data_IF_718190942903
#
_entry.id   IF_718190942903
#
_cell.length_a   1.000
_cell.length_b   1.000
_cell.length_c   1.000
_cell.angle_alpha   90.00
_cell.angle_beta   90.00
_cell.angle_gamma   90.00
#
_symmetry.space_group_name_H-M   'P 1'
#
loop_
_entity.id
_entity.type
_entity.pdbx_description
1 polymer ?
#
# COMPACT_ATOMS: atom_id res chain seq x y z
N UNK A 1 5.34 -35.98 34.57
CA UNK A 1 4.40 -36.36 33.49
C UNK A 1 3.68 -35.40 32.56
N UNK A 2 3.88 -35.21 31.45
CA UNK A 2 3.62 -34.11 30.14
C UNK A 2 2.21 -32.98 30.36
N UNK A 3 2.83 -31.77 30.55
CA UNK A 3 1.47 -31.31 29.83
C UNK A 3 1.79 -31.04 28.70
N UNK A 4 0.79 -31.12 27.19
CA UNK A 4 1.01 -30.70 25.91
C UNK A 4 0.86 -29.85 25.48
N UNK A 5 1.72 -28.84 26.08
CA UNK A 5 1.46 -27.28 25.70
C UNK A 5 2.03 -26.96 24.02
N UNK A 6 1.58 -28.21 22.82
CA UNK A 6 1.78 -27.89 21.58
C UNK A 6 0.49 -28.05 20.76
N UNK A 7 -0.60 -27.05 21.27
CA UNK A 7 -1.64 -27.02 20.35
C UNK A 7 -2.89 -25.47 20.76
N UNK A 8 -1.89 -24.71 20.34
CA UNK A 8 -2.82 -23.07 19.76
C UNK A 8 -1.85 -22.46 19.06
N UNK A 9 -1.74 -23.44 17.80
CA UNK A 9 -1.84 -22.66 16.37
C UNK A 9 -2.65 -23.17 15.36
N UNK A 10 -4.37 -22.72 16.28
CA UNK A 10 -5.47 -22.97 15.18
C UNK A 10 -5.10 -21.98 13.95
N UNK A 11 -4.95 -22.87 12.85
CA UNK A 11 -4.71 -22.21 11.61
C UNK A 11 -6.00 -21.22 11.18
N UNK A 12 -5.16 -20.05 11.48
CA UNK A 12 -5.98 -18.95 11.02
C UNK A 12 -7.09 -19.25 9.58
N UNK A 13 -8.19 -19.60 10.01
CA UNK A 13 -8.87 -19.80 8.71
C UNK A 13 -8.72 -18.77 7.85
N UNK A 14 -8.44 -19.21 6.54
CA UNK A 14 -8.33 -18.22 5.88
C UNK A 14 -9.29 -17.51 5.14
N UNK A 15 -9.70 -16.24 5.48
CA UNK A 15 -10.62 -15.43 4.69
C UNK A 15 -10.67 -16.32 3.74
N UNK A 16 -11.81 -16.47 2.92
CA UNK A 16 -12.57 -17.23 1.73
C UNK A 16 -11.71 -15.82 0.78
N UNK A 17 -11.21 -15.94 -0.38
CA UNK A 17 -11.36 -14.69 -1.24
C UNK A 17 -12.65 -14.86 -2.42
N UNK A 18 -12.79 -13.35 -1.54
CA UNK A 18 -13.83 -13.24 -2.58
C UNK A 18 -13.16 -12.28 -3.68
N UNK A 19 -12.96 -13.00 -5.42
CA UNK A 19 -12.51 -12.20 -6.02
C UNK A 19 -13.20 -11.04 -6.70
N UNK A 20 -14.62 -11.15 -6.69
CA UNK A 20 -15.53 -9.84 -7.36
C UNK A 20 -15.26 -9.05 -6.25
N UNK A 21 -15.38 -9.11 -5.19
CA UNK A 21 -15.85 -7.87 -4.10
C UNK A 21 -14.61 -7.29 -4.18
N UNK A 22 -12.87 -7.86 -4.18
CA UNK A 22 -11.73 -7.28 -3.96
C UNK A 22 -11.20 -6.87 -5.20
N UNK A 23 -11.90 -7.09 -6.53
CA UNK A 23 -11.78 -6.44 -7.67
C UNK A 23 -12.60 -4.83 -8.07
N UNK A 24 -13.67 -5.20 -7.25
CA UNK A 24 -14.46 -3.94 -6.87
C UNK A 24 -13.65 -2.89 -6.53
N UNK A 25 -13.11 -3.21 -5.30
CA UNK A 25 -12.75 -2.47 -4.12
C UNK A 25 -11.37 -1.90 -4.86
N UNK A 26 -10.64 -2.68 -5.65
CA UNK A 26 -9.50 -2.11 -6.52
C UNK A 26 -9.83 -1.69 -7.63
N UNK A 27 -10.91 -1.31 -7.84
CA UNK A 27 -11.71 -0.18 -9.05
C UNK A 27 -12.06 0.97 -8.41
N UNK A 28 -12.31 0.80 -7.54
CA UNK A 28 -12.89 2.20 -6.80
C UNK A 28 -11.63 3.18 -6.17
N UNK A 29 -10.62 2.22 -5.39
CA UNK A 29 -9.63 2.88 -5.54
C UNK A 29 -8.76 2.96 -6.16
N UNK A 30 -8.80 2.55 -7.61
CA UNK A 30 -8.08 3.47 -9.22
C UNK A 30 -8.59 4.38 -9.48
N UNK A 31 -10.06 4.42 -9.21
CA UNK A 31 -10.98 5.50 -9.49
C UNK A 31 -10.56 6.32 -8.27
N UNK A 32 -10.42 7.01 -7.24
CA UNK A 32 -10.71 8.20 -6.82
C UNK A 32 -8.88 8.36 -6.13
N UNK A 33 -7.82 7.65 -6.47
CA UNK A 33 -6.48 7.92 -6.58
C UNK A 33 -5.90 8.61 -7.21
N UNK A 34 -7.12 9.37 -8.85
CA UNK A 34 -6.08 10.26 -8.88
C UNK A 34 -6.42 11.70 -8.32
N UNK A 35 -7.64 11.82 -7.68
CA UNK A 35 -8.01 13.06 -6.78
C UNK A 35 -6.65 13.14 -5.20
N UNK A 36 -6.51 12.30 -4.62
CA UNK A 36 -5.50 11.75 -3.49
C UNK A 36 -4.26 12.27 -4.11
N UNK A 37 -3.43 11.80 -5.50
CA UNK A 37 -2.60 11.72 -6.12
C UNK A 37 -2.33 13.45 -6.82
N UNK A 38 -3.65 13.85 -7.30
CA UNK A 38 -3.33 15.39 -7.42
C UNK A 38 -3.55 16.51 -6.43
N UNK A 39 -4.18 16.07 -4.48
CA UNK A 39 -3.71 16.73 -3.59
C UNK A 39 -2.25 16.71 -3.24
N UNK A 40 -2.16 15.53 -2.88
CA UNK A 40 -0.87 15.14 -2.58
C UNK A 40 0.55 15.86 -3.29
N UNK A 41 0.04 16.07 -4.59
CA UNK A 41 1.52 17.23 -5.68
C UNK A 41 1.37 18.35 -5.17
N UNK A 42 0.23 18.52 -5.11
CA UNK A 42 -0.09 20.20 -4.54
C UNK A 42 0.54 20.36 -3.18
N UNK A 43 0.51 19.88 -2.55
CA UNK A 43 1.28 19.62 -0.70
C UNK A 43 2.85 19.77 -0.95
N UNK A 44 3.55 18.44 -1.81
CA UNK A 44 4.25 18.48 -2.07
C UNK A 44 5.16 20.12 -2.90
N UNK A 45 4.38 20.34 -3.97
CA UNK A 45 4.86 21.43 -4.70
C UNK A 45 4.25 22.50 -3.33
N UNK A 46 3.86 22.69 -2.58
CA UNK A 46 3.69 23.84 -2.04
C UNK A 46 4.80 23.99 -0.98
N UNK A 47 5.37 22.84 -0.30
CA UNK A 47 6.57 22.37 0.75
C UNK A 47 7.81 22.76 -0.55
N UNK A 48 7.84 22.58 -1.51
CA UNK A 48 8.84 22.84 -2.23
C UNK A 48 9.47 24.25 -2.74
N UNK A 49 8.28 25.02 -2.87
CA UNK A 49 7.80 26.58 -2.84
C UNK A 49 8.55 27.19 -1.48
N UNK A 50 7.87 26.47 -0.28
CA UNK A 50 8.56 27.32 0.73
C UNK A 50 9.94 27.02 1.29
N UNK A 51 10.64 26.16 0.37
CA UNK A 51 11.99 25.39 0.93
C UNK A 51 12.71 25.94 0.08
N UNK A 52 12.05 26.54 -1.35
CA UNK A 52 13.08 27.45 -2.03
C UNK A 52 12.67 29.25 -1.37
N UNK A 53 11.87 29.37 -0.92
CA UNK A 53 11.78 31.03 -0.76
C UNK A 53 12.81 31.29 0.49
N UNK A 54 12.88 29.81 1.38
CA UNK A 54 13.92 29.91 2.55
C UNK A 54 15.25 30.36 2.62
N UNK A 55 15.54 29.80 1.32
CA UNK A 55 16.86 29.78 1.01
C UNK A 55 17.50 31.64 0.57
N UNK A 56 16.53 32.09 0.67
CA UNK A 56 17.01 34.09 0.45
C UNK A 56 16.34 34.18 1.88
N UNK A 57 16.26 33.81 2.69
CA UNK A 57 15.50 34.44 4.28
C UNK A 57 16.37 35.22 5.00
N UNK A 58 16.61 36.16 5.76
CA UNK A 58 18.04 36.59 6.58
C UNK A 58 17.66 35.05 7.79
N UNK A 59 18.98 35.19 8.60
CA UNK A 59 18.87 34.37 9.94
C UNK A 59 18.45 34.65 10.90
N UNK A 60 17.83 36.06 10.91
CA UNK A 60 16.75 36.36 12.44
C UNK A 60 14.97 35.65 11.87
N UNK A 61 14.81 35.01 10.70
CA UNK A 61 13.39 34.65 10.65
C UNK A 61 13.76 33.15 10.60
N UNK A 62 14.74 32.86 10.96
CA UNK A 62 15.26 30.63 11.16
C UNK A 62 13.68 30.33 11.40
N UNK A 63 13.91 30.40 12.56
CA UNK A 63 13.12 29.75 13.96
C UNK A 63 11.35 29.57 13.12
N UNK A 64 10.63 31.24 12.81
CA UNK A 64 9.53 30.74 12.55
C UNK A 64 8.87 30.40 10.87
N UNK A 65 10.45 30.33 10.45
CA UNK A 65 10.52 30.08 9.20
C UNK A 65 10.26 28.43 9.32
N UNK A 66 11.01 27.93 10.17
CA UNK A 66 11.08 26.66 10.40
C UNK A 66 9.91 25.86 10.85
N UNK A 67 9.18 26.72 11.62
CA UNK A 67 7.96 26.33 12.22
C UNK A 67 6.97 25.90 11.30
N UNK A 68 6.75 27.00 10.02
CA UNK A 68 5.94 27.20 9.25
C UNK A 68 6.44 25.42 7.87
N UNK A 69 7.52 25.47 7.60
CA UNK A 69 8.13 24.57 7.20
C UNK A 69 7.53 22.96 7.61
N UNK A 70 7.83 23.08 9.14
CA UNK A 70 7.48 21.55 9.65
C UNK A 70 5.80 21.36 9.49
N UNK A 71 4.93 22.41 9.85
CA UNK A 71 3.47 22.60 9.56
C UNK A 71 3.29 21.94 8.27
N UNK A 72 3.77 22.55 7.31
CA UNK A 72 3.71 21.97 5.87
C UNK A 72 4.18 20.36 5.87
N UNK A 73 5.24 20.27 6.16
CA UNK A 73 5.74 18.59 5.94
C UNK A 73 4.70 18.08 6.83
N UNK A 74 4.31 18.24 7.69
CA UNK A 74 3.18 17.47 8.50
C UNK A 74 1.99 17.07 8.05
N UNK A 75 1.95 17.68 7.15
CA UNK A 75 0.34 17.78 5.96
C UNK A 75 0.80 16.83 4.48
N UNK A 76 2.13 16.94 4.03
CA UNK A 76 2.93 15.80 3.32
C UNK A 76 2.74 14.54 3.94
N UNK A 77 3.43 14.71 5.41
CA UNK A 77 4.00 13.52 5.70
C UNK A 77 1.93 12.43 6.03
N UNK A 78 1.67 13.04 6.46
CA UNK A 78 0.05 12.82 6.62
C UNK A 78 -0.31 12.30 5.47
N UNK A 79 -0.62 12.60 4.30
CA UNK A 79 -1.33 12.37 3.10
C UNK A 79 -1.04 11.63 2.28
N UNK A 80 0.63 11.62 2.62
CA UNK A 80 1.60 10.26 1.88
C UNK A 80 1.22 9.11 2.99
N UNK A 81 1.18 8.95 3.86
CA UNK A 81 0.99 8.14 4.52
C UNK A 81 -0.53 7.25 4.47
N UNK A 82 -1.59 7.95 4.62
CA UNK A 82 -3.01 7.42 3.78
C UNK A 82 -2.63 6.95 2.31
N UNK A 83 -2.48 7.84 1.57
CA UNK A 83 -2.03 6.84 0.09
C UNK A 83 -0.98 5.92 0.36
N UNK A 84 -0.04 5.78 0.78
CA UNK A 84 0.73 4.28 1.08
C UNK A 84 -0.54 3.11 1.44
N UNK A 85 -0.73 3.51 2.90
CA UNK A 85 -1.80 2.59 3.23
C UNK A 85 -2.56 2.18 2.26
N UNK A 86 -3.30 2.67 1.61
CA UNK A 86 -4.64 2.27 0.29
C UNK A 86 -4.14 1.67 -0.48
N UNK A 87 -2.60 2.07 -1.37
CA UNK A 87 -1.62 1.21 -1.96
C UNK A 87 -1.44 -0.07 -1.45
N UNK A 88 -1.07 0.02 -0.37
CA UNK A 88 -0.67 -1.11 0.72
C UNK A 88 -1.80 -2.37 1.11
N UNK A 89 -2.80 -1.72 0.94
CA UNK A 89 -4.32 -2.49 0.97
C UNK A 89 -4.47 -3.44 -0.45
N UNK A 90 -4.73 -2.49 -1.24
CA UNK A 90 -4.93 -3.13 -2.69
C UNK A 90 -3.79 -3.77 -3.04
N UNK A 91 -3.10 -3.55 -3.16
CA UNK A 91 -1.72 -4.63 -3.03
C UNK A 91 -2.13 -5.84 -2.41
N UNK A 92 -2.33 -6.06 -1.50
CA UNK A 92 -2.88 -7.09 -0.37
C UNK A 92 -3.89 -7.76 -1.08
N UNK A 93 -5.19 -6.83 -1.70
CA UNK A 93 -6.31 -7.56 -2.37
C UNK A 93 -5.60 -8.71 -3.91
N UNK A 94 -4.65 -8.21 -4.45
CA UNK A 94 -4.29 -8.38 -5.55
C UNK A 94 -3.48 -9.62 -5.26
N UNK A 95 -2.61 -9.42 -4.41
CA UNK A 95 -1.80 -10.68 -3.91
C UNK A 95 -2.86 -11.83 -4.19
N UNK A 96 -4.02 -11.49 -2.85
CA UNK A 96 -5.08 -12.60 -2.40
C UNK A 96 -5.43 -13.39 -3.82
N UNK A 97 -5.90 -12.62 -4.89
CA UNK A 97 -6.66 -13.11 -6.01
C UNK A 97 -5.81 -13.65 -6.82
N UNK A 98 -4.40 -13.26 -7.00
CA UNK A 98 -3.40 -14.40 -8.01
C UNK A 98 -2.58 -15.70 -7.49
N UNK A 99 -2.89 -15.75 -6.21
CA UNK A 99 -2.73 -16.66 -5.25
C UNK A 99 -4.06 -18.10 -5.23
N UNK A 100 -5.04 -17.18 -5.23
CA UNK A 100 -6.54 -18.20 -5.56
C UNK A 100 -6.54 -18.44 -7.06
N UNK A 101 -6.66 -17.44 -8.03
CA UNK A 101 -6.31 -18.86 -9.13
C UNK A 101 -5.08 -19.86 -9.38
N UNK A 102 -3.73 -19.22 -8.82
CA UNK A 102 -2.79 -20.68 -8.76
C UNK A 102 -3.32 -21.60 -8.14
N UNK A 103 -4.51 -21.24 -7.18
CA UNK A 103 -4.47 -22.72 -6.41
C UNK A 103 -5.99 -23.02 -7.09
N UNK A 104 -7.19 -22.52 -7.81
CA UNK A 104 -8.22 -22.96 -8.76
C UNK A 104 -7.64 -23.62 -9.98
N UNK A 105 -5.90 -22.74 -10.64
CA UNK A 105 -5.44 -23.87 -12.00
C UNK A 105 -5.17 -25.45 -11.35
N UNK A 106 -4.32 -25.41 -10.25
CA UNK A 106 -3.65 -26.24 -9.30
C UNK A 106 -4.97 -27.62 -9.72
N UNK A 107 -6.51 -26.91 -8.95
CA UNK A 107 -7.67 -28.12 -8.72
C UNK A 107 -8.28 -28.93 -9.71
N UNK A 108 -7.84 -27.82 -11.00
CA UNK A 108 -8.57 -27.72 -12.13
C UNK A 108 -7.66 -28.59 -12.99
N UNK A 109 -6.44 -29.16 -12.53
CA UNK A 109 -5.41 -30.23 -13.45
C UNK A 109 -4.64 -29.11 -14.65
N UNK A 110 -4.73 -27.34 -14.14
CA UNK A 110 -3.92 -26.85 -15.15
C UNK A 110 -2.37 -26.62 -14.93
N UNK A 111 -1.84 -27.75 -13.86
CA UNK A 111 -0.33 -27.76 -13.68
C UNK A 111 0.51 -27.13 -14.16
N UNK A 112 0.76 -26.86 -15.73
CA UNK A 112 1.48 -26.22 -16.36
C UNK A 112 1.67 -24.73 -16.25
N UNK A 113 0.15 -24.16 -16.63
CA UNK A 113 0.20 -23.22 -15.94
C UNK A 113 0.18 -22.33 -14.77
N UNK A 114 -0.04 -23.09 -13.80
CA UNK A 114 0.08 -22.85 -12.21
C UNK A 114 1.47 -22.99 -11.70
N UNK A 115 2.23 -23.82 -12.68
CA UNK A 115 3.93 -23.84 -12.42
C UNK A 115 4.57 -22.72 -13.19
N UNK A 116 4.25 -21.98 -14.02
CA UNK A 116 4.84 -20.78 -14.96
C UNK A 116 4.73 -19.76 -13.94
N UNK A 117 3.22 -19.30 -13.56
CA UNK A 117 2.69 -18.34 -12.89
C UNK A 117 3.39 -18.72 -11.07
N UNK A 118 3.73 -19.69 -10.78
CA UNK A 118 4.01 -19.51 -9.42
C UNK A 118 5.38 -18.95 -9.28
N UNK A 119 6.30 -19.72 -10.89
CA UNK A 119 7.82 -19.27 -11.07
C UNK A 119 7.64 -17.91 -11.60
N UNK A 120 6.95 -16.81 -11.70
CA UNK A 120 7.00 -15.54 -11.25
C UNK A 120 7.15 -15.24 -10.18
N UNK A 121 7.62 -14.08 -10.01
CA UNK A 121 8.06 -13.12 -8.52
C UNK A 121 7.17 -12.21 -8.45
N UNK A 122 6.19 -11.55 -9.39
CA UNK A 122 4.83 -10.79 -9.39
C UNK A 122 3.52 -11.84 -8.67
N UNK A 123 3.53 -12.84 -9.50
CA UNK A 123 2.33 -13.30 -9.15
C UNK A 123 2.28 -14.01 -7.52
N UNK A 124 3.50 -14.27 -6.86
CA UNK A 124 3.76 -14.33 -5.71
C UNK A 124 3.75 -13.24 -4.76
N UNK A 125 3.56 -11.68 -5.40
CA UNK A 125 3.66 -10.62 -4.60
C UNK A 125 4.67 -9.71 -4.03
N UNK A 126 5.79 -10.45 -4.63
CA UNK A 126 7.42 -10.09 -4.24
C UNK A 126 7.60 -8.44 -5.00
N UNK A 127 6.96 -7.68 -4.65
CA UNK A 127 7.16 -6.34 -5.06
C UNK A 127 6.49 -5.42 -3.92
#
# INVERSE_FOLDING_TARGET
MAINEWRIWGKKKSQLVDIPKDLDAISEFLSDIENDIKKLKGDVANAQMLFNEAKVVEARLLDKNLTHHIEVMDNVVKDYEIFQSDVNVNGLRVKKIARELIRRAKERGLLDLAREKWKDSRWRGNW
#
